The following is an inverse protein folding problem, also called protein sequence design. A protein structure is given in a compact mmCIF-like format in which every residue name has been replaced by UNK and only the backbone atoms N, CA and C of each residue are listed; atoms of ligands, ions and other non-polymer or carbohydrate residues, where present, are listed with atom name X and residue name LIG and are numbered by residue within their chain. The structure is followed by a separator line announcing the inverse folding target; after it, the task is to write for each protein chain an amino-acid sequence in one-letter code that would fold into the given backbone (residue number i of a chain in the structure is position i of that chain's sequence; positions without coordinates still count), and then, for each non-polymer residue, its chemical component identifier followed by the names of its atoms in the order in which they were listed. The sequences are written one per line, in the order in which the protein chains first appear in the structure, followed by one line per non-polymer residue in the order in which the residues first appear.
data_IF_549943997082
#
_entry.id   IF_549943997082
#
_cell.length_a   1.000
_cell.length_b   1.000
_cell.length_c   1.000
_cell.angle_alpha   90.00
_cell.angle_beta   90.00
_cell.angle_gamma   90.00
#
_symmetry.space_group_name_H-M   'P 1'
#
loop_
_entity.id
_entity.type
_entity.pdbx_description
1 polymer ?
#
# COMPACT_ATOMS: atom_id res chain seq x y z
N UNK A 1 -49.36 2.48 -3.91
CA UNK A 1 -47.79 1.79 -4.13
C UNK A 1 -46.95 2.64 -4.24
N UNK A 2 -46.40 3.46 -3.27
CA UNK A 2 -45.23 4.53 -3.52
C UNK A 2 -44.24 3.78 -3.51
N UNK A 3 -43.64 4.46 -5.08
CA UNK A 3 -42.04 3.42 -5.08
C UNK A 3 -41.29 4.55 -4.80
N UNK A 4 -40.34 4.13 -3.18
CA UNK A 4 -39.05 4.77 -3.07
C UNK A 4 -38.14 4.71 -4.09
N UNK A 5 -37.99 5.66 -4.64
CA UNK A 5 -36.36 5.73 -5.69
C UNK A 5 -35.23 5.84 -5.01
N UNK A 6 -34.68 5.01 -4.32
CA UNK A 6 -33.39 5.17 -3.49
C UNK A 6 -32.53 5.87 -4.24
N UNK A 7 -32.26 6.64 -3.43
CA UNK A 7 -30.88 7.51 -3.86
C UNK A 7 -29.86 6.56 -3.63
N UNK A 8 -29.18 6.37 -4.75
CA UNK A 8 -27.24 5.82 -4.98
C UNK A 8 -26.69 6.77 -4.52
N UNK A 9 -25.99 6.53 -3.62
CA UNK A 9 -25.04 7.48 -2.66
C UNK A 9 -23.49 6.84 -3.77
N UNK A 10 -23.73 7.54 -5.03
CA UNK A 10 -22.66 7.12 -5.73
C UNK A 10 -21.27 7.39 -5.00
N UNK A 11 -20.75 6.46 -3.84
CA UNK A 11 -19.45 6.92 -3.29
C UNK A 11 -18.25 6.78 -4.59
N UNK A 12 -17.81 7.68 -4.89
CA UNK A 12 -16.82 8.32 -5.92
C UNK A 12 -15.65 7.69 -5.48
N UNK A 13 -15.52 6.24 -5.30
CA UNK A 13 -14.27 5.95 -4.76
C UNK A 13 -13.55 5.60 -5.97
N UNK A 14 -12.18 5.83 -5.67
CA UNK A 14 -11.05 5.64 -7.13
C UNK A 14 -11.10 4.18 -7.45
N UNK A 15 -10.62 4.08 -8.44
CA UNK A 15 -10.79 2.27 -8.68
C UNK A 15 -9.30 1.92 -8.27
N UNK A 16 -9.28 0.73 -8.11
CA UNK A 16 -8.06 -0.15 -7.44
C UNK A 16 -6.78 0.30 -8.40
N UNK A 17 -7.23 0.85 -9.70
CA UNK A 17 -6.46 1.13 -11.08
C UNK A 17 -5.57 2.71 -9.95
N UNK A 18 -6.08 3.50 -9.53
CA UNK A 18 -5.21 4.83 -9.20
C UNK A 18 -4.58 4.76 -8.39
N UNK A 19 -4.47 3.27 -7.26
CA UNK A 19 -3.30 3.03 -6.00
C UNK A 19 -1.85 2.94 -7.15
N UNK A 20 -0.93 3.31 -6.95
CA UNK A 20 0.32 2.77 -7.76
C UNK A 20 1.03 1.62 -7.65
N UNK A 21 1.09 0.85 -8.00
CA UNK A 21 1.83 -0.58 -7.57
C UNK A 21 2.69 -0.64 -7.01
N UNK A 22 4.09 0.29 -7.24
CA UNK A 22 4.78 0.71 -6.84
C UNK A 22 5.30 1.66 -5.93
N UNK A 23 5.44 2.64 -5.02
CA UNK A 23 5.64 4.00 -4.74
C UNK A 23 7.15 3.40 -3.59
N UNK A 24 8.31 3.47 -3.73
CA UNK A 24 9.40 3.69 -3.70
C UNK A 24 10.21 4.82 -3.51
N UNK A 25 11.20 5.25 -2.47
CA UNK A 25 12.53 6.27 -2.67
C UNK A 25 13.28 5.82 -3.76
N UNK A 26 13.76 7.32 -4.69
CA UNK A 26 14.11 7.08 -6.01
C UNK A 26 15.48 6.48 -5.48
N UNK A 27 16.17 6.43 -4.24
CA UNK A 27 17.76 6.32 -3.89
C UNK A 27 17.64 5.87 -2.84
N UNK A 28 18.80 5.09 -2.30
CA UNK A 28 19.05 4.64 -1.03
C UNK A 28 18.91 3.20 -0.27
N UNK A 29 19.14 3.23 1.00
CA UNK A 29 18.75 1.93 1.84
C UNK A 29 17.36 2.22 2.46
N UNK A 30 16.70 1.66 2.28
CA UNK A 30 15.36 1.93 3.24
C UNK A 30 14.86 0.45 3.54
N UNK A 31 13.84 0.34 4.50
CA UNK A 31 12.56 -0.74 4.68
C UNK A 31 11.71 -0.50 3.77
N UNK A 32 10.90 -1.99 3.33
CA UNK A 32 9.90 -1.46 2.57
C UNK A 32 8.89 -2.93 2.92
N UNK A 33 7.81 -2.76 2.69
CA UNK A 33 6.49 -3.49 2.86
C UNK A 33 5.93 -3.83 1.44
N UNK A 34 5.27 -5.60 1.58
CA UNK A 34 4.68 -5.72 0.68
C UNK A 34 3.27 -5.71 1.16
N UNK A 35 2.32 -5.36 0.84
CA UNK A 35 0.72 -4.57 1.00
C UNK A 35 -0.14 -5.78 0.02
N UNK A 36 -1.06 -6.11 0.47
CA UNK A 36 -2.51 -6.53 0.32
C UNK A 36 -3.30 -5.37 0.04
N UNK A 37 -3.68 -4.37 -0.74
CA UNK A 37 -4.69 -3.51 -0.66
C UNK A 37 -6.19 -3.95 -1.31
N UNK A 38 -6.72 -3.93 -0.79
CA UNK A 38 -8.39 -4.36 -1.26
C UNK A 38 -9.08 -3.22 -0.94
N UNK A 39 -10.38 -3.25 -1.88
CA UNK A 39 -11.26 -2.56 -1.76
C UNK A 39 -12.40 -2.98 -1.26
N UNK A 40 -13.18 -2.63 -0.34
CA UNK A 40 -14.22 -2.82 0.50
C UNK A 40 -15.57 -2.62 0.22
N UNK A 41 -15.68 -2.27 -1.17
CA UNK A 41 -16.74 -2.61 -1.68
C UNK A 41 -16.96 -3.32 -2.69
N UNK A 42 -16.16 -3.64 -3.12
CA UNK A 42 -15.87 -5.13 -4.68
C UNK A 42 -15.13 -6.05 -4.01
N UNK A 43 -14.59 -6.04 -3.11
CA UNK A 43 -13.73 -6.94 -2.52
C UNK A 43 -12.45 -7.14 -3.73
N UNK A 44 -12.11 -6.87 -4.70
CA UNK A 44 -10.91 -6.56 -5.42
C UNK A 44 -9.78 -6.32 -4.40
N UNK A 45 -8.78 -6.98 -4.70
CA UNK A 45 -7.22 -6.82 -4.21
C UNK A 45 -6.38 -6.81 -5.00
N UNK A 46 -5.01 -5.92 -5.66
CA UNK A 46 -3.83 -5.85 -5.41
C UNK A 46 -3.04 -6.14 -4.46
N UNK A 47 -1.62 -6.57 -4.92
CA UNK A 47 -0.27 -6.30 -3.89
C UNK A 47 0.16 -5.05 -4.62
N UNK A 48 0.49 -3.90 -3.61
CA UNK A 48 1.06 -3.05 -3.36
C UNK A 48 2.81 -2.91 -2.96
N UNK A 49 3.93 -2.12 -3.18
CA UNK A 49 5.14 -1.92 -2.52
C UNK A 49 4.98 -0.89 -1.82
N UNK A 50 5.56 -0.45 -1.06
CA UNK A 50 6.06 0.82 -0.09
C UNK A 50 6.93 0.92 0.36
N UNK A 51 8.13 1.91 0.78
CA UNK A 51 9.16 1.52 0.68
C UNK A 51 9.83 3.26 0.81
N UNK A 52 10.15 3.63 2.34
CA UNK A 52 10.34 4.99 2.21
C UNK A 52 11.84 5.40 3.05
N UNK A 53 12.81 6.23 3.12
CA UNK A 53 13.74 6.73 3.49
C UNK A 53 13.73 7.21 5.26
N UNK A 54 12.56 7.82 5.03
CA UNK A 54 11.98 8.13 6.30
C UNK A 54 11.30 7.18 7.09
N UNK A 55 10.90 6.50 6.83
CA UNK A 55 10.13 5.09 7.78
C UNK A 55 11.35 4.41 8.16
N UNK A 56 11.85 4.77 9.67
CA UNK A 56 12.37 3.76 10.31
C UNK A 56 11.57 2.54 10.50
N UNK A 57 10.71 2.13 10.78
CA UNK A 57 10.12 0.73 10.68
C UNK A 57 9.28 0.42 9.88
N UNK A 58 8.75 -0.66 9.78
CA UNK A 58 7.62 -1.23 8.68
C UNK A 58 6.23 -0.53 9.08
N UNK A 59 6.12 -0.53 10.14
CA UNK A 59 4.45 0.02 10.64
C UNK A 59 4.17 1.70 10.62
N UNK A 60 5.37 2.91 10.08
CA UNK A 60 5.58 3.73 9.52
C UNK A 60 5.33 3.46 8.36
N UNK A 61 5.55 2.63 7.27
CA UNK A 61 5.55 2.42 6.11
C UNK A 61 3.88 2.20 6.17
N UNK A 62 3.54 1.86 6.76
CA UNK A 62 2.09 0.80 6.83
C UNK A 62 0.87 1.86 7.24
N UNK A 63 1.33 2.85 8.47
CA UNK A 63 0.25 3.89 8.50
C UNK A 63 0.52 5.12 7.18
N UNK A 64 1.82 5.54 6.60
CA UNK A 64 1.61 6.50 5.52
C UNK A 64 0.83 5.66 4.25
N UNK A 65 0.77 4.57 3.66
CA UNK A 65 0.32 3.61 3.16
C UNK A 65 -1.27 4.22 3.21
N UNK A 66 -1.93 3.93 5.06
CA UNK A 66 -3.22 4.18 4.84
C UNK A 66 -4.00 5.38 4.82
N UNK A 67 -3.04 6.32 5.22
CA UNK A 67 -3.13 7.93 5.22
C UNK A 67 -3.58 8.29 3.22
N UNK A 68 -2.51 7.62 2.54
CA UNK A 68 -2.61 7.72 1.29
C UNK A 68 -3.55 7.29 0.92
N UNK A 69 -3.64 5.86 0.74
CA UNK A 69 -5.15 5.16 0.39
C UNK A 69 -6.71 5.89 1.24
N UNK A 70 -6.20 6.24 1.46
CA UNK A 70 -8.06 6.61 2.13
C UNK A 70 -8.73 5.61 3.14
N UNK A 71 -9.86 5.98 3.45
CA UNK A 71 -10.63 4.69 4.21
C UNK A 71 -11.43 3.63 3.43
N UNK A 72 -11.35 3.70 1.91
CA UNK A 72 -11.60 2.70 1.36
C UNK A 72 -11.09 1.42 0.97
N UNK A 73 -10.63 1.30 1.33
CA UNK A 73 -9.70 0.45 1.17
C UNK A 73 -8.86 -0.38 2.39
N UNK A 74 -8.44 -1.80 2.88
CA UNK A 74 -8.16 -2.42 3.07
C UNK A 74 -6.71 -2.65 3.27
N UNK A 75 -5.75 -2.13 3.91
CA UNK A 75 -4.36 -2.44 3.36
C UNK A 75 -3.91 -3.72 4.40
N UNK A 76 -3.47 -4.60 4.35
CA UNK A 76 -2.89 -5.71 4.95
C UNK A 76 -1.21 -5.78 4.73
N UNK A 77 -0.41 -5.99 5.36
CA UNK A 77 1.32 -6.04 5.50
C UNK A 77 0.91 -7.49 5.33
N UNK A 78 1.46 -8.21 4.14
CA UNK A 78 1.89 -9.40 3.80
C UNK A 78 2.97 -10.10 3.68
N UNK A 79 4.28 -8.58 4.06
CA UNK A 79 5.72 -9.45 3.59
C UNK A 79 6.29 -7.87 3.87
N UNK A 80 7.60 -8.00 3.89
CA UNK A 80 8.77 -6.70 3.90
C UNK A 80 9.79 -7.29 3.89
N UNK A 81 10.90 -6.49 4.22
CA UNK A 81 12.61 -6.46 3.73
C UNK A 81 13.33 -5.19 3.96
N UNK A 82 14.20 -5.14 3.41
CA UNK A 82 15.43 -3.81 2.60
C UNK A 82 15.11 -3.85 1.04
N UNK A 83 15.28 -2.59 0.68
CA UNK A 83 15.39 -2.30 -0.39
C UNK A 83 17.16 -1.61 -0.63
N UNK A 84 17.97 -1.71 -1.41
CA UNK A 84 18.89 -1.13 -1.96
C UNK A 84 18.39 -0.23 -3.32
N UNK A 85 17.86 1.02 -2.83
CA UNK A 85 17.88 1.13 -4.82
C UNK A 85 19.29 2.56 -5.03
N UNK A 86 19.69 1.83 -6.12
CA UNK A 86 20.79 3.10 -6.72
C UNK A 86 20.01 3.01 -8.18
N UNK A 87 19.82 4.69 -7.71
CA UNK A 87 19.29 4.89 -9.35
C UNK A 87 20.19 5.14 -10.45
N UNK A 88 21.60 5.51 -10.14
CA UNK A 88 22.89 6.03 -11.21
C UNK A 88 22.87 4.44 -11.65
N UNK A 89 23.09 3.26 -10.86
CA UNK A 89 23.25 1.90 -11.65
C UNK A 89 22.00 1.42 -12.02
N UNK A 90 21.02 1.93 -11.88
CA UNK A 90 19.70 1.36 -12.23
C UNK A 90 19.77 0.02 -11.50
N UNK A 91 19.97 -0.21 -10.46
CA UNK A 91 19.80 -1.19 -9.40
C UNK A 91 18.98 -1.21 -8.19
N UNK A 92 18.24 -2.07 -8.34
CA UNK A 92 16.97 -2.48 -7.07
C UNK A 92 17.45 -3.54 -6.32
N UNK A 93 18.09 -3.88 -5.41
CA UNK A 93 18.52 -4.64 -4.41
C UNK A 93 17.60 -5.23 -3.17
N UNK A 94 16.87 -6.14 -3.72
CA UNK A 94 15.69 -6.35 -2.67
C UNK A 94 16.30 -7.45 -1.25
N UNK A 95 16.08 -7.48 -0.29
CA UNK A 95 16.61 -8.60 0.78
C UNK A 95 16.08 -8.52 1.77
N UNK A 96 17.01 -9.15 3.14
CA UNK A 96 16.43 -9.67 4.48
C UNK A 96 14.65 -9.81 4.56
N UNK A 97 14.45 -9.57 5.83
CA UNK A 97 12.68 -9.86 6.35
C UNK A 97 12.74 -8.67 7.44
N UNK A 98 10.98 -8.57 7.07
CA UNK A 98 10.36 -7.51 8.15
C UNK A 98 10.43 -8.44 10.05
N UNK A 99 10.99 -7.79 10.26
CA UNK A 99 11.18 -8.56 11.98
C UNK A 99 9.74 -8.28 12.87
N UNK A 100 8.48 -7.59 12.20
CA UNK A 100 7.02 -7.82 12.37
C UNK A 100 6.50 -8.27 11.05
N UNK A 101 6.14 -9.30 11.56
CA UNK A 101 5.00 -9.87 10.99
C UNK A 101 4.08 -10.05 11.93
N UNK A 102 3.33 -9.15 12.21
CA UNK A 102 2.55 -8.78 13.11
C UNK A 102 0.82 -8.46 12.27
N UNK A 103 0.19 -9.68 12.42
CA UNK A 103 -1.49 -9.70 12.51
C UNK A 103 -1.98 -8.61 13.35
N UNK A 104 -2.42 -7.43 12.71
CA UNK A 104 -2.84 -6.39 13.33
C UNK A 104 -4.31 -6.84 12.44
#
# INVERSE_FOLDING_TARGET
MLKFLGIQKRSHTMPLSDIPDVDIDPSGTFKYILIKCSDKSSNESKNIVRGYYKCTFHVDILRTAREDAGSSYKLKCIGGGRIRHDDNAKEILVYGYSNVIILL
#
